data_IF_175673520784
#
_entry.id   IF_175673520784
#
_cell.length_a   1.000
_cell.length_b   1.000
_cell.length_c   1.000
_cell.angle_alpha   90.00
_cell.angle_beta   90.00
_cell.angle_gamma   90.00
#
_symmetry.space_group_name_H-M   'P 1'
#
loop_
_entity.id
_entity.type
_entity.pdbx_description
1 polymer ?
#
# COMPACT_ATOMS: atom_id res chain seq x y z
N UNK A 1 18.00 23.16 13.05
CA UNK A 1 18.03 21.78 13.17
C UNK A 1 17.09 20.94 11.50
N UNK A 2 18.30 21.04 10.50
CA UNK A 2 17.38 20.57 9.31
C UNK A 2 17.49 19.27 9.39
N UNK A 3 16.79 18.20 9.71
CA UNK A 3 16.56 16.81 9.59
C UNK A 3 16.73 16.59 7.84
N UNK A 4 18.10 15.95 7.73
CA UNK A 4 18.79 15.37 6.67
C UNK A 4 17.64 14.95 5.62
N UNK A 5 17.00 15.51 4.19
CA UNK A 5 16.24 14.64 3.71
C UNK A 5 16.41 13.25 3.54
N UNK A 6 17.19 12.76 3.34
CA UNK A 6 17.46 11.01 3.25
C UNK A 6 16.73 10.28 4.07
N UNK A 7 16.42 10.48 5.54
CA UNK A 7 16.22 9.61 6.54
C UNK A 7 14.59 10.02 6.28
N UNK A 8 13.74 11.10 5.70
CA UNK A 8 12.51 10.99 5.70
C UNK A 8 12.04 10.24 4.38
N UNK A 9 12.80 10.19 3.54
CA UNK A 9 12.62 9.78 1.93
C UNK A 9 12.84 8.05 2.20
N UNK A 10 13.60 7.26 3.33
CA UNK A 10 14.02 5.87 3.31
C UNK A 10 12.68 5.69 4.46
N UNK A 11 12.25 6.51 5.58
CA UNK A 11 10.84 6.39 6.55
C UNK A 11 9.54 6.17 5.75
N UNK A 12 9.67 7.06 4.49
CA UNK A 12 8.67 6.77 3.73
C UNK A 12 7.88 5.54 3.11
N UNK A 13 9.25 5.35 2.31
CA UNK A 13 9.62 4.15 1.67
C UNK A 13 9.32 2.81 2.21
N UNK A 14 9.58 2.41 3.69
CA UNK A 14 9.29 1.57 4.79
C UNK A 14 7.66 2.02 4.98
N UNK A 15 7.51 2.98 5.31
CA UNK A 15 6.35 2.74 5.46
C UNK A 15 4.63 3.01 4.00
N UNK A 16 5.30 3.02 3.18
CA UNK A 16 4.73 2.72 1.88
C UNK A 16 4.99 1.00 1.58
N UNK A 17 6.00 0.32 1.73
CA UNK A 17 5.97 -1.18 1.82
C UNK A 17 5.12 -1.57 2.46
N UNK A 18 5.17 -1.15 4.48
CA UNK A 18 4.27 -1.99 4.95
C UNK A 18 3.00 -1.56 4.72
N UNK A 19 2.38 -0.30 3.90
CA UNK A 19 0.93 -0.36 3.45
C UNK A 19 0.57 -1.41 2.30
N UNK A 20 1.95 -1.62 1.42
CA UNK A 20 1.81 -2.13 0.40
C UNK A 20 1.03 -4.08 1.04
N UNK A 21 2.31 -4.30 1.88
CA UNK A 21 2.00 -5.50 2.28
C UNK A 21 0.93 -5.67 3.13
N UNK A 22 0.22 -4.43 3.52
CA UNK A 22 -1.06 -4.82 4.78
C UNK A 22 -2.04 -5.10 3.73
N UNK A 23 -2.30 -3.92 2.20
CA UNK A 23 -3.00 -3.92 1.47
C UNK A 23 -3.23 -5.13 0.42
N UNK A 24 -2.18 -6.02 0.08
CA UNK A 24 -2.11 -7.58 -0.05
C UNK A 24 -2.30 -8.38 0.40
N UNK A 25 -2.16 -8.44 1.56
CA UNK A 25 -2.29 -9.19 2.75
C UNK A 25 -3.72 -8.96 3.10
N UNK A 26 -4.65 -8.27 3.19
CA UNK A 26 -5.83 -7.81 3.60
C UNK A 26 -6.60 -8.37 2.64
N UNK A 27 -6.35 -8.44 0.73
CA UNK A 27 -6.96 -8.86 0.10
C UNK A 27 -7.03 -10.30 -0.06
N UNK A 28 -6.24 -10.73 1.03
CA UNK A 28 -5.98 -12.43 1.13
C UNK A 28 -6.93 -13.02 1.85
N UNK A 29 -7.97 -13.46 1.71
CA UNK A 29 -9.24 -13.83 2.38
C UNK A 29 -8.41 -15.19 3.64
N UNK A 30 -8.12 -15.33 4.49
CA UNK A 30 -7.75 -16.29 5.20
C UNK A 30 -6.44 -16.75 5.47
N UNK A 31 -5.90 -15.56 5.34
CA UNK A 31 -4.06 -15.61 5.80
C UNK A 31 -3.90 -14.60 6.60
N UNK A 32 -3.01 -14.64 7.51
CA UNK A 32 -2.92 -13.63 8.51
C UNK A 32 -1.76 -12.61 7.71
N UNK A 33 -2.59 -11.15 7.72
CA UNK A 33 -1.42 -10.22 7.58
C UNK A 33 -0.10 -10.14 7.81
N UNK A 34 0.39 -10.46 9.33
CA UNK A 34 1.70 -11.15 9.66
C UNK A 34 2.34 -12.02 8.60
N UNK A 35 1.48 -13.14 8.04
CA UNK A 35 2.35 -14.51 7.28
C UNK A 35 2.34 -13.48 6.00
N UNK A 36 1.69 -12.54 5.75
CA UNK A 36 1.97 -12.22 4.36
C UNK A 36 3.44 -10.99 4.37
N UNK A 37 3.09 -10.10 5.55
CA UNK A 37 4.44 -9.49 5.72
C UNK A 37 5.61 -10.00 5.94
N UNK A 38 5.94 -11.60 6.48
CA UNK A 38 7.03 -12.34 6.88
C UNK A 38 7.62 -12.82 5.50
N UNK A 39 6.84 -13.22 4.54
CA UNK A 39 6.89 -13.79 3.16
C UNK A 39 7.14 -12.71 2.37
N UNK A 40 6.67 -11.47 2.14
CA UNK A 40 6.95 -10.36 1.44
C UNK A 40 8.54 -9.39 1.98
N UNK A 41 8.69 -9.60 3.57
CA UNK A 41 10.09 -9.40 4.06
C UNK A 41 11.30 -10.53 3.31
N UNK A 42 11.22 -11.63 3.39
CA UNK A 42 11.47 -12.67 2.90
C UNK A 42 12.29 -12.51 1.32
N UNK A 43 10.85 -11.95 0.64
CA UNK A 43 11.37 -11.44 -0.83
C UNK A 43 12.52 -10.80 -1.00
N UNK A 44 13.27 -10.80 -2.25
CA UNK A 44 14.08 -9.73 -2.72
C UNK A 44 14.06 -8.02 -2.77
N UNK A 45 14.74 -7.02 -2.26
CA UNK A 45 14.52 -5.92 -2.48
C UNK A 45 13.91 -5.47 -3.72
N UNK A 46 14.28 -5.92 -4.85
CA UNK A 46 13.99 -5.42 -5.79
C UNK A 46 12.40 -6.11 -6.13
N UNK A 47 11.96 -7.57 -5.24
CA UNK A 47 10.50 -7.52 -5.59
C UNK A 47 9.83 -6.97 -4.85
N UNK A 48 10.44 -6.42 -3.69
CA UNK A 48 9.52 -5.62 -2.68
C UNK A 48 9.41 -4.31 -3.00
N UNK A 49 10.23 -3.87 -4.07
CA UNK A 49 9.72 -2.45 -4.87
C UNK A 49 8.88 -2.40 -5.73
N UNK A 50 9.40 -3.89 -6.89
CA UNK A 50 7.74 -3.86 -7.52
C UNK A 50 6.11 -4.57 -7.41
N UNK A 51 6.03 -4.82 -5.79
CA UNK A 51 4.95 -4.82 -5.43
C UNK A 51 4.44 -3.69 -4.72
N UNK A 52 5.80 -2.62 -3.95
CA UNK A 52 5.14 -1.35 -3.38
C UNK A 52 4.87 -0.11 -4.94
N UNK A 53 5.45 -0.66 -5.53
CA UNK A 53 5.27 0.27 -7.31
C UNK A 53 3.86 -0.07 -8.10
N UNK A 54 3.22 -1.09 -7.77
CA UNK A 54 2.37 -1.80 -8.48
C UNK A 54 1.00 -1.71 -7.16
N UNK A 55 1.03 -1.60 -6.25
CA UNK A 55 0.57 -1.31 -5.33
C UNK A 55 -0.22 -0.16 -5.25
N UNK A 56 1.02 0.97 -5.18
CA UNK A 56 1.09 2.32 -5.66
C UNK A 56 -0.34 2.55 -7.43
N UNK A 57 0.48 1.76 -7.99
CA UNK A 57 0.09 2.49 -9.67
C UNK A 57 -1.25 1.64 -9.45
N UNK A 58 -1.93 1.08 -8.99
CA UNK A 58 -3.69 0.14 -8.75
C UNK A 58 -4.00 1.21 -8.25
N UNK A 59 -3.52 1.37 -6.79
CA UNK A 59 -4.19 2.64 -5.68
C UNK A 59 -4.71 4.24 -6.84
N UNK A 60 -3.58 4.35 -7.67
CA UNK A 60 -3.91 5.60 -8.03
C UNK A 60 -4.89 5.26 -9.38
N UNK A 61 -4.75 4.27 -10.09
CA UNK A 61 -5.52 3.93 -11.06
C UNK A 61 -7.37 3.84 -10.59
N UNK A 62 -7.10 3.32 -9.39
CA UNK A 62 -8.54 3.16 -8.76
C UNK A 62 -9.19 4.74 -8.16
N UNK A 63 -8.16 5.39 -7.65
CA UNK A 63 -8.27 6.66 -7.60
C UNK A 63 -8.95 7.50 -9.12
N UNK A 64 -8.36 7.50 -9.86
CA UNK A 64 -8.68 7.68 -10.97
C UNK A 64 -10.19 7.41 -11.71
N UNK A 65 -10.65 5.93 -11.41
CA UNK A 65 -11.45 5.61 -11.92
C UNK A 65 -12.84 5.58 -10.64
N UNK A 66 -12.55 6.07 -9.55
CA UNK A 66 -12.98 6.71 -8.53
C UNK A 66 -14.15 8.12 -8.63
N UNK A 67 -12.78 9.14 -9.00
CA UNK A 67 -13.24 10.18 -8.93
C UNK A 67 -14.33 10.53 -10.27
N UNK A 68 -14.11 9.48 -11.31
CA UNK A 68 -15.56 9.58 -12.12
C UNK A 68 -16.72 9.65 -11.61
N UNK A 69 -17.25 9.32 -10.85
CA UNK A 69 -18.36 8.99 -9.91
C UNK A 69 -18.17 10.01 -8.83
N UNK A 70 -17.40 10.98 -8.86
CA UNK A 70 -16.93 12.38 -7.83
C UNK A 70 -16.62 11.80 -6.52
N UNK A 71 -17.45 12.88 -5.64
CA UNK A 71 -16.96 12.30 -3.94
C UNK A 71 -17.66 11.24 -3.38
N UNK A 72 -18.56 10.76 -4.19
CA UNK A 72 -19.43 9.00 -3.68
C UNK A 72 -18.38 8.32 -3.79
N UNK A 73 -17.40 7.96 -4.96
CA UNK A 73 -16.66 7.14 -5.57
C UNK A 73 -15.68 7.42 -4.66
N UNK A 74 -14.96 8.96 -4.45
CA UNK A 74 -13.83 8.67 -3.58
C UNK A 74 -14.28 8.27 -1.94
N UNK A 75 -15.48 8.85 -1.58
CA UNK A 75 -15.82 7.59 -0.33
C UNK A 75 -15.90 6.05 -0.43
N UNK A 76 -16.47 5.48 -1.25
CA UNK A 76 -16.19 4.27 -1.47
C UNK A 76 -14.66 3.90 -1.47
N UNK A 77 -13.87 4.29 -2.55
CA UNK A 77 -12.74 4.04 -2.65
C UNK A 77 -11.77 3.74 -1.02
N UNK A 78 -12.01 5.48 -0.49
CA UNK A 78 -11.51 5.08 0.82
C UNK A 78 -12.04 4.21 1.76
N UNK A 79 -13.18 3.51 1.75
CA UNK A 79 -13.95 2.94 2.97
C UNK A 79 -13.18 1.54 1.92
N UNK A 80 -13.26 1.12 0.47
CA UNK A 80 -12.47 -0.12 0.40
C UNK A 80 -11.08 0.16 0.67
N UNK A 81 -10.01 0.87 0.58
CA UNK A 81 -8.74 0.74 1.22
C UNK A 81 -8.79 0.27 2.67
N UNK A 82 -9.53 1.04 3.98
CA UNK A 82 -9.71 1.18 5.05
C UNK A 82 -10.20 -0.27 5.29
N UNK A 83 -10.95 -1.24 4.50
CA UNK A 83 -11.72 -2.01 4.88
C UNK A 83 -10.96 -3.64 4.86
N UNK A 84 -10.00 -3.58 3.74
CA UNK A 84 -8.53 -4.34 3.07
C UNK A 84 -7.43 -4.05 4.27
N UNK A 85 -7.41 -2.84 5.33
CA UNK A 85 -6.29 -2.78 5.82
C UNK A 85 -6.59 -3.26 6.94
N UNK A 86 -8.08 -2.90 7.80
CA UNK A 86 -8.62 -2.91 8.73
C UNK A 86 -8.78 -4.31 9.52
#
# INVERSE_FOLDING_TARGET
MAKTPSVFFETLGMRCRDVAAALIGGLWIGRSSSDVVADIASLPARQQIWFTAVTLVLLFLFSLFAAQFGLIGMALYWLGVIAIIA
#
